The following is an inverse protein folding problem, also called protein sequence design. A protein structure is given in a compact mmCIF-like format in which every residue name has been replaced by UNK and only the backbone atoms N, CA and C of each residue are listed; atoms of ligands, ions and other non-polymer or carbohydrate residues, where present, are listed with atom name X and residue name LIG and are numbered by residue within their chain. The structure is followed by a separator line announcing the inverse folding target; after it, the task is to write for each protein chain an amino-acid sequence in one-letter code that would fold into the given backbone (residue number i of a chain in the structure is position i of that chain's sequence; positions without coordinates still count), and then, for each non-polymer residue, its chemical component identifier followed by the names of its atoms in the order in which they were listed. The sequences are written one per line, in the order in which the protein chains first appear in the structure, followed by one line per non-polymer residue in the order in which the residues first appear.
data_IF_928456344300
#
_entry.id   IF_928456344300
#
_cell.length_a   1.000
_cell.length_b   1.000
_cell.length_c   1.000
_cell.angle_alpha   90.00
_cell.angle_beta   90.00
_cell.angle_gamma   90.00
#
_symmetry.space_group_name_H-M   'P 1'
#
loop_
_entity.id
_entity.type
_entity.pdbx_description
1 polymer ?
#
# COMPACT_ATOMS: atom_id res chain seq x y z
N UNK A 1 -3.57 -0.23 -8.99
CA UNK A 1 -4.71 -0.11 -7.75
C UNK A 1 -4.67 -0.70 -6.33
N UNK A 2 -5.05 0.37 -5.40
CA UNK A 2 -5.52 -0.20 -3.71
C UNK A 2 -6.60 -0.54 -3.81
N UNK A 3 -7.22 -1.55 -3.26
CA UNK A 3 -8.84 -1.41 -2.62
C UNK A 3 -8.33 -1.89 -1.28
N UNK A 4 -9.88 -1.36 -0.51
CA UNK A 4 -9.74 -1.96 0.54
C UNK A 4 -11.55 -2.14 1.06
N UNK A 5 -11.38 -3.29 1.89
CA UNK A 5 -12.81 -3.93 2.09
C UNK A 5 -12.84 -4.16 3.82
N UNK A 6 -13.99 -3.25 4.45
CA UNK A 6 -14.30 -3.36 5.61
C UNK A 6 -14.50 -4.84 5.73
N UNK A 7 -14.76 -5.15 7.32
CA UNK A 7 -15.35 -6.55 7.64
C UNK A 7 -16.59 -6.38 7.42
N UNK A 8 -17.12 -8.03 6.63
CA UNK A 8 -18.77 -7.57 6.12
C UNK A 8 -19.03 -6.60 5.14
N UNK A 9 -18.18 -5.63 4.76
CA UNK A 9 -18.57 -4.77 3.39
C UNK A 9 -18.08 -4.64 2.50
N UNK A 10 -18.12 -4.14 1.65
CA UNK A 10 -17.98 -4.06 -0.14
C UNK A 10 -16.61 -3.85 -0.96
N UNK A 11 -16.06 -4.00 -1.29
CA UNK A 11 -14.61 -3.29 -1.67
C UNK A 11 -14.51 -2.55 -2.35
N UNK A 12 -13.89 -1.41 -2.08
CA UNK A 12 -13.79 0.12 -3.07
C UNK A 12 -12.04 0.09 -3.16
N UNK A 13 -12.02 0.66 -4.47
CA UNK A 13 -11.08 1.21 -4.91
C UNK A 13 -10.49 2.41 -4.24
N UNK A 14 -9.94 2.77 -3.12
CA UNK A 14 -9.55 4.00 -2.71
C UNK A 14 -8.30 4.47 -3.19
N UNK A 15 -7.37 4.11 -4.02
CA UNK A 15 -6.08 4.51 -4.30
C UNK A 15 -5.80 3.68 -6.12
N UNK A 16 -5.46 4.79 -7.03
CA UNK A 16 -4.99 3.93 -8.52
C UNK A 16 -3.61 5.07 -8.87
N UNK A 17 -2.60 4.21 -9.02
CA UNK A 17 -1.13 5.12 -9.26
C UNK A 17 -0.20 4.25 -10.08
N UNK A 18 0.67 4.82 -10.41
CA UNK A 18 1.67 4.10 -11.77
C UNK A 18 3.08 3.98 -10.72
N UNK A 19 4.09 2.86 -11.36
CA UNK A 19 5.16 2.96 -10.77
C UNK A 19 6.24 4.18 -11.47
N UNK A 20 5.39 4.73 -12.60
CA UNK A 20 6.38 5.66 -13.34
C UNK A 20 6.43 6.77 -12.96
N UNK A 21 5.68 7.30 -11.06
CA UNK A 21 5.92 8.21 -10.62
C UNK A 21 7.41 8.06 -9.69
N UNK A 22 7.75 6.51 -10.18
CA UNK A 22 8.94 6.63 -9.20
C UNK A 22 10.34 7.71 -9.09
N UNK A 23 10.56 8.85 -9.12
CA UNK A 23 11.54 9.83 -8.86
C UNK A 23 13.35 8.97 -9.24
N UNK A 24 13.64 8.37 -8.37
CA UNK A 24 14.51 7.06 -8.42
C UNK A 24 14.16 5.90 -9.16
N UNK A 25 14.82 5.60 -10.03
CA UNK A 25 14.61 4.19 -10.55
C UNK A 25 15.41 3.23 -9.74
N UNK A 26 14.95 1.38 -9.95
CA UNK A 26 15.39 0.47 -9.33
C UNK A 26 16.67 0.60 -9.70
N UNK A 27 17.08 0.67 -10.53
CA UNK A 27 19.15 0.53 -11.22
C UNK A 27 19.41 1.84 -9.60
N UNK A 28 19.38 2.84 -9.87
CA UNK A 28 19.98 4.31 -9.29
C UNK A 28 19.76 3.02 -7.46
N UNK A 29 18.51 2.65 -7.26
CA UNK A 29 18.60 2.13 -5.26
C UNK A 29 19.47 1.30 -5.58
N UNK A 30 19.59 0.16 -6.54
CA UNK A 30 20.80 -0.27 -6.47
C UNK A 30 21.79 -0.27 -6.63
N UNK A 31 22.08 0.96 -7.20
CA UNK A 31 23.66 1.29 -7.75
C UNK A 31 24.01 1.79 -6.02
N UNK A 32 23.29 2.89 -5.53
CA UNK A 32 23.67 3.65 -4.20
C UNK A 32 23.30 2.92 -3.28
N UNK A 33 22.59 1.45 -2.86
CA UNK A 33 22.51 0.46 -1.82
C UNK A 33 23.95 0.27 -1.81
N UNK A 34 24.57 -0.07 -3.27
CA UNK A 34 26.38 -1.07 -2.90
C UNK A 34 27.22 0.07 -3.43
N UNK A 35 26.79 1.44 -3.35
CA UNK A 35 27.90 2.49 -3.41
C UNK A 35 29.16 2.49 -2.14
N UNK A 36 28.70 2.01 -1.34
CA UNK A 36 29.67 1.84 0.10
C UNK A 36 30.19 0.68 0.34
N UNK A 37 29.99 -0.37 -0.47
CA UNK A 37 30.63 -1.82 -0.69
C UNK A 37 29.28 -2.60 -0.04
N UNK A 38 28.04 -2.47 0.44
CA UNK A 38 27.12 -3.76 1.16
C UNK A 38 26.76 -4.70 -0.05
N UNK A 39 26.90 -5.75 0.46
CA UNK A 39 27.32 -7.01 -0.60
C UNK A 39 25.95 -7.28 -0.44
N UNK A 40 25.17 -7.65 -1.77
CA UNK A 40 24.37 -8.47 -2.09
C UNK A 40 23.86 -9.34 -2.85
N UNK A 41 22.97 -10.05 -2.33
CA UNK A 41 22.45 -11.74 -2.83
C UNK A 41 21.69 -11.75 -3.40
N UNK A 42 21.47 -13.12 -4.30
CA UNK A 42 20.43 -13.84 -4.92
C UNK A 42 19.39 -13.93 -3.95
N UNK A 43 17.92 -13.36 -3.92
CA UNK A 43 16.52 -13.44 -3.53
C UNK A 43 16.59 -12.30 -2.42
N UNK A 44 17.85 -11.48 -2.33
CA UNK A 44 17.50 -9.78 -1.31
C UNK A 44 16.35 -9.34 -2.01
N UNK A 45 15.47 -8.67 -1.47
CA UNK A 45 14.09 -7.66 -2.04
C UNK A 45 14.59 -6.37 -1.57
N UNK A 46 14.26 -5.36 -2.41
CA UNK A 46 14.34 -4.25 -2.28
C UNK A 46 12.64 -3.14 -2.99
N UNK A 47 12.07 -2.77 -1.75
CA UNK A 47 11.55 -2.11 -1.52
C UNK A 47 11.46 -0.62 -2.12
N UNK A 48 10.51 -0.26 -3.50
CA UNK A 48 10.45 1.23 -3.82
C UNK A 48 10.07 2.48 -2.94
N UNK A 49 9.52 2.11 -2.07
CA UNK A 49 9.03 3.45 -1.12
C UNK A 49 7.99 3.03 -1.55
N UNK A 50 6.79 3.93 -0.63
CA UNK A 50 5.67 4.09 -1.06
C UNK A 50 5.10 4.78 -2.27
N UNK A 51 4.39 4.50 -3.45
CA UNK A 51 4.18 5.11 -4.73
C UNK A 51 2.99 6.20 -4.37
N UNK A 52 3.08 7.05 -4.70
CA UNK A 52 2.24 8.29 -4.82
C UNK A 52 2.40 9.15 -5.97
N UNK A 53 1.09 9.42 -6.37
CA UNK A 53 0.96 10.52 -7.41
C UNK A 53 0.64 11.45 -7.56
N UNK A 54 0.95 13.10 -7.88
CA UNK A 54 0.24 14.20 -7.53
C UNK A 54 -0.73 14.33 -7.24
N UNK A 55 -1.54 13.73 -7.69
CA UNK A 55 -3.55 13.66 -7.15
C UNK A 55 -4.03 12.95 -6.15
N UNK A 56 -4.96 13.44 -5.80
CA UNK A 56 -5.26 12.78 -4.38
C UNK A 56 -5.60 11.68 -3.99
N UNK A 57 -6.34 11.08 -5.21
CA UNK A 57 -6.64 9.60 -5.80
C UNK A 57 -5.62 8.50 -6.17
N UNK A 58 -4.24 8.66 -6.17
CA UNK A 58 -3.57 8.47 -6.51
C UNK A 58 -1.96 8.44 -5.24
N UNK A 59 -2.02 8.75 -3.92
CA UNK A 59 -1.91 8.49 -2.98
C UNK A 59 -0.98 6.94 -2.44
N UNK A 60 -0.07 6.76 -1.81
CA UNK A 60 -0.08 5.19 -1.52
C UNK A 60 -0.03 5.22 -0.62
N UNK A 61 -0.97 5.64 0.39
CA UNK A 61 -0.87 5.50 2.15
C UNK A 61 -1.98 6.55 2.41
N UNK A 62 -2.73 5.61 3.49
CA UNK A 62 -3.96 5.74 4.25
C UNK A 62 -3.58 7.05 5.17
N UNK A 63 -1.98 7.35 5.45
CA UNK A 63 -1.83 8.70 5.93
C UNK A 63 -1.97 9.97 4.81
N UNK A 64 -1.68 9.63 3.79
CA UNK A 64 -1.68 10.57 2.74
C UNK A 64 -3.16 11.10 2.04
N UNK A 65 -3.95 10.07 2.25
CA UNK A 65 -5.41 10.21 1.37
C UNK A 65 -6.29 10.44 2.79
N UNK A 66 -6.10 9.95 3.70
CA UNK A 66 -6.92 10.70 4.88
C UNK A 66 -6.31 11.98 5.21
N UNK A 67 -4.98 12.73 4.88
CA UNK A 67 -4.47 13.87 5.42
C UNK A 67 -4.01 13.64 6.79
N UNK A 68 -3.57 12.66 7.14
CA UNK A 68 -3.41 12.61 8.62
C UNK A 68 -4.55 12.55 9.75
N UNK A 69 -5.65 11.55 9.01
CA UNK A 69 -6.98 11.67 9.23
C UNK A 69 -7.93 12.80 9.70
N UNK A 70 -7.35 13.71 9.51
CA UNK A 70 -8.07 15.58 8.87
C UNK A 70 -9.21 14.97 8.25
N UNK A 71 -9.48 14.20 6.78
CA UNK A 71 -9.99 14.03 5.84
C UNK A 71 -10.10 12.37 5.36
N UNK A 72 -10.75 11.84 6.17
CA UNK A 72 -11.37 10.50 6.33
C UNK A 72 -11.97 10.40 5.36
N UNK A 73 -11.46 9.19 4.31
CA UNK A 73 -12.47 8.95 3.19
C UNK A 73 -13.74 8.01 3.53
N UNK A 74 -14.58 8.45 2.36
CA UNK A 74 -15.53 7.89 2.71
C UNK A 74 -15.95 6.55 1.37
N UNK A 75 -16.23 5.24 2.36
CA UNK A 75 -16.83 4.54 1.77
C UNK A 75 -17.94 4.15 1.61
N UNK A 76 -18.45 2.84 0.59
CA UNK A 76 -19.90 2.47 0.74
C UNK A 76 -20.42 2.06 2.27
N UNK A 77 -21.63 2.74 2.23
CA UNK A 77 -22.54 2.17 2.89
C UNK A 77 -22.14 3.53 3.94
N UNK A 78 -21.92 4.28 4.25
CA UNK A 78 -21.54 5.62 4.71
C UNK A 78 -20.44 5.14 6.28
N UNK A 79 -19.44 3.93 5.83
CA UNK A 79 -18.20 3.81 6.88
C UNK A 79 -17.45 4.86 6.62
N UNK A 80 -16.49 5.15 7.02
CA UNK A 80 -15.40 5.79 6.92
C UNK A 80 -13.90 5.07 7.69
N UNK A 81 -12.85 5.95 7.04
CA UNK A 81 -11.28 5.28 7.34
C UNK A 81 -10.85 6.31 7.47
N UNK A 82 -10.13 6.56 8.23
CA UNK A 82 -8.52 7.65 8.45
C UNK A 82 -7.44 6.73 8.60
N UNK A 83 -7.56 5.37 8.96
CA UNK A 83 -6.47 4.37 8.79
C UNK A 83 -7.31 2.83 9.11
N UNK A 84 -6.39 1.90 9.15
CA UNK A 84 -6.94 0.54 8.85
C UNK A 84 -8.08 0.47 10.34
N UNK A 85 -8.92 -0.36 10.57
CA UNK A 85 -9.92 -1.19 11.86
C UNK A 85 -9.31 -2.23 11.63
N UNK A 86 -9.67 -2.95 12.41
CA UNK A 86 -10.16 -4.47 12.79
C UNK A 86 -10.93 -5.08 11.63
N UNK A 87 -10.46 -6.13 11.30
CA UNK A 87 -11.20 -6.97 10.20
C UNK A 87 -11.29 -6.51 8.71
N UNK A 88 -10.34 -4.99 8.51
CA UNK A 88 -10.55 -4.56 7.00
C UNK A 88 -9.15 -5.22 6.21
N UNK A 89 -9.91 -5.49 4.98
CA UNK A 89 -8.83 -6.19 3.93
C UNK A 89 -8.29 -5.22 2.77
N UNK A 90 -7.42 -5.32 2.78
CA UNK A 90 -6.80 -4.59 1.70
C UNK A 90 -5.67 -5.43 0.92
N UNK A 91 -6.20 -4.95 -0.52
CA UNK A 91 -5.71 -5.61 -1.44
C UNK A 91 -4.91 -4.76 -2.76
N UNK A 92 -3.66 -5.14 -2.92
CA UNK A 92 -2.88 -4.64 -4.31
C UNK A 92 -2.80 -5.07 -5.49
N UNK A 93 -3.41 -4.13 -6.65
CA UNK A 93 -3.65 -4.83 -7.89
C UNK A 93 -2.25 -4.38 -8.72
N UNK A 94 -1.69 -5.01 -9.76
CA UNK A 94 -0.75 -4.29 -10.14
C UNK A 94 -0.44 -5.40 -11.83
N UNK A 95 -0.48 -4.49 -13.01
CA UNK A 95 0.20 -4.53 -13.96
C UNK A 95 0.30 -3.65 -15.44
N UNK A 96 0.93 -4.11 -16.57
CA UNK A 96 1.59 -3.13 -17.48
C UNK A 96 0.30 -4.07 -18.30
N UNK A 97 -0.04 -2.74 -19.40
CA UNK A 97 -0.94 -2.86 -20.55
C UNK A 97 -0.13 -3.51 -21.99
N UNK A 98 -0.52 -4.24 -22.25
CA UNK A 98 0.23 -3.76 -24.27
C UNK A 98 -1.14 -3.84 -24.76
N UNK A 99 -0.65 -3.83 -26.12
CA UNK A 99 -2.17 -3.95 -27.27
C UNK A 99 -2.53 -5.60 -27.59
N UNK A 100 -3.45 -5.57 -27.00
CA UNK A 100 -4.55 -6.56 -27.08
C UNK A 100 -3.90 -7.99 -26.10
N UNK A 101 -2.99 -6.98 -24.89
CA UNK A 101 -2.88 -8.50 -24.12
C UNK A 101 -2.39 -7.38 -22.45
N UNK A 102 -2.46 -8.43 -21.19
CA UNK A 102 -1.98 -7.81 -20.04
C UNK A 102 -1.01 -8.45 -19.15
N UNK A 103 -0.15 -7.90 -18.71
CA UNK A 103 1.14 -8.83 -18.07
C UNK A 103 0.41 -7.83 -16.33
N UNK A 104 0.02 -8.92 -15.62
CA UNK A 104 -0.35 -8.69 -13.82
C UNK A 104 0.51 -9.90 -13.12
N UNK A 105 0.62 -8.74 -11.95
CA UNK A 105 1.42 -9.54 -10.85
C UNK A 105 0.39 -9.96 -9.58
N UNK A 106 -0.85 -10.64 -9.80
CA UNK A 106 -1.88 -10.61 -9.07
C UNK A 106 -2.55 -10.10 -8.29
N UNK A 107 -2.66 -10.57 -7.18
CA UNK A 107 -3.49 -10.19 -5.86
C UNK A 107 -2.21 -9.92 -4.79
N UNK A 108 -1.88 -9.02 -4.04
CA UNK A 108 -1.56 -9.00 -2.87
C UNK A 108 -2.46 -8.73 -2.02
N UNK A 109 -2.89 -9.42 -1.17
CA UNK A 109 -4.00 -8.98 -0.29
C UNK A 109 -3.52 -9.49 1.29
N UNK A 110 -4.25 -8.89 1.94
CA UNK A 110 -4.38 -9.33 3.69
C UNK A 110 -5.38 -8.45 4.39
N UNK A 111 -5.61 -8.83 5.40
CA UNK A 111 -7.05 -8.46 6.69
C UNK A 111 -5.93 -8.56 7.90
N UNK A 112 -6.18 -7.27 8.43
CA UNK A 112 -5.83 -7.35 9.44
C UNK A 112 -7.08 -7.50 10.83
N UNK A 113 -5.89 -8.43 11.66
CA UNK A 113 -6.62 -9.03 12.63
C UNK A 113 -6.29 -7.99 14.08
N UNK A 114 -7.31 -8.45 15.12
CA UNK A 114 -7.42 -7.68 16.45
C UNK A 114 -6.09 -7.75 16.64
N UNK A 115 -5.69 -7.28 17.63
CA UNK A 115 -4.32 -7.28 18.55
C UNK A 115 -4.43 -8.27 19.59
N UNK A 116 -3.07 -8.61 19.76
CA UNK A 116 -2.96 -9.96 20.73
C UNK A 116 -3.33 -9.25 22.54
N UNK A 117 -4.21 -9.67 23.11
CA UNK A 117 -4.02 -9.10 24.52
C UNK A 117 -2.81 -8.66 24.95
N UNK A 118 -2.67 -7.20 25.78
CA UNK A 118 -1.37 -6.93 26.15
C UNK A 118 -0.93 -7.95 27.31
N UNK A 119 -0.33 -8.20 27.94
CA UNK A 119 0.04 -8.41 29.16
C UNK A 119 -0.30 -8.06 30.29
N UNK A 120 -0.62 -8.76 31.66
CA UNK A 120 -1.27 -7.52 32.48
C UNK A 120 0.44 -6.80 33.21
N UNK A 121 1.56 -6.60 32.84
CA UNK A 121 2.97 -5.97 33.28
C UNK A 121 2.99 -4.69 32.22
N UNK A 122 2.29 -4.31 30.87
CA UNK A 122 2.08 -3.59 30.23
C UNK A 122 1.08 -2.50 30.37
N UNK A 123 0.44 -3.08 31.26
CA UNK A 123 -0.64 -1.88 31.28
C UNK A 123 -0.40 -0.41 32.41
N UNK A 124 0.96 -0.66 32.99
CA UNK A 124 1.19 0.43 33.64
C UNK A 124 2.16 1.41 33.07
#
# INVERSE_FOLDING_TARGET
EVALAPDGGEETVIARTNYSEMYYSAAQQLCHHTTSGCAMRTGDLLGSGTISGSTPGSRGSLLELSWGGKEPLELPGGATRSFLEDGDTLTLRGAAQGDGYRIGFGACTGRILPAVPQPDWTKD
#
